data_IF_718724525176
#
_entry.id   IF_718724525176
#
_cell.length_a   1.000
_cell.length_b   1.000
_cell.length_c   1.000
_cell.angle_alpha   90.00
_cell.angle_beta   90.00
_cell.angle_gamma   90.00
#
_symmetry.space_group_name_H-M   'P 1'
#
loop_
_entity.id
_entity.type
_entity.pdbx_description
1 polymer ?
#
# COMPACT_ATOMS: atom_id res chain seq x y z
N UNK A 1 -12.02 12.80 13.75
CA UNK A 1 -11.53 12.50 12.63
C UNK A 1 -9.94 13.82 12.23
N UNK A 2 -8.86 13.51 12.10
CA UNK A 2 -7.96 15.30 11.36
C UNK A 2 -8.44 15.19 9.87
N UNK A 3 -8.04 16.67 9.43
CA UNK A 3 -8.40 16.81 8.16
C UNK A 3 -7.01 15.91 7.25
N UNK A 4 -6.34 15.33 7.79
CA UNK A 4 -5.71 14.47 7.20
C UNK A 4 -6.04 13.16 7.34
N UNK A 5 -6.55 12.47 8.07
CA UNK A 5 -7.19 11.32 8.17
C UNK A 5 -8.14 11.35 6.83
N UNK A 6 -9.28 12.31 6.81
CA UNK A 6 -10.42 12.13 5.90
C UNK A 6 -9.97 12.27 4.46
N UNK A 7 -8.52 13.03 4.23
CA UNK A 7 -7.62 13.07 3.02
C UNK A 7 -7.66 11.98 2.57
N UNK A 8 -6.72 11.04 3.58
CA UNK A 8 -5.51 9.91 3.19
C UNK A 8 -7.33 8.51 2.75
N UNK A 9 -8.42 8.40 3.70
CA UNK A 9 -9.47 7.82 3.15
C UNK A 9 -10.26 7.88 2.09
N UNK A 10 -10.01 9.41 2.33
CA UNK A 10 -10.73 9.54 0.67
C UNK A 10 -9.44 9.06 -0.99
N UNK A 11 -8.96 9.13 -0.40
CA UNK A 11 -7.46 8.68 -1.53
C UNK A 11 -7.74 7.06 -1.64
N UNK A 12 -7.39 6.25 -0.56
CA UNK A 12 -7.61 5.11 0.13
C UNK A 12 -8.94 4.21 -1.25
N UNK A 13 -10.17 5.20 -1.18
CA UNK A 13 -11.33 4.74 -1.79
C UNK A 13 -11.33 4.85 -3.23
N UNK A 14 -10.27 6.13 -3.55
CA UNK A 14 -10.77 6.39 -4.87
C UNK A 14 -9.31 5.13 -5.44
N UNK A 15 -8.32 4.55 -4.89
CA UNK A 15 -7.32 4.17 -5.40
C UNK A 15 -8.27 2.59 -5.79
N UNK A 16 -8.55 2.00 -4.57
CA UNK A 16 -9.70 0.70 -4.47
C UNK A 16 -10.27 0.49 -5.08
N UNK A 17 -11.08 1.90 -5.94
CA UNK A 17 -12.55 1.50 -7.08
C UNK A 17 -11.83 1.83 -8.03
N UNK A 18 -10.47 2.80 -8.46
CA UNK A 18 -9.38 2.57 -10.11
C UNK A 18 -8.85 1.40 -9.98
N UNK A 19 -7.96 0.56 -9.30
CA UNK A 19 -7.10 -0.49 -9.51
C UNK A 19 -8.16 -1.69 -9.12
N UNK A 20 -9.25 -2.34 -8.25
CA UNK A 20 -10.17 -2.65 -8.17
C UNK A 20 -9.26 -3.34 -6.82
N UNK A 21 -8.65 -2.96 -6.01
CA UNK A 21 -8.12 -3.25 -4.54
C UNK A 21 -9.06 -3.63 -3.49
N UNK A 22 -8.28 -4.25 -2.16
CA UNK A 22 -9.13 -3.86 -1.27
C UNK A 22 -8.94 -2.88 -0.33
N UNK A 23 -9.76 -2.71 0.41
CA UNK A 23 -9.13 -1.00 1.12
C UNK A 23 -7.43 -1.08 1.89
N UNK A 24 -7.22 -2.43 2.11
CA UNK A 24 -5.52 -2.52 2.48
C UNK A 24 -4.95 -2.97 2.03
N UNK A 25 -4.88 -3.39 0.77
CA UNK A 25 -3.95 -3.27 -0.07
C UNK A 25 -3.84 -2.22 -1.31
N UNK A 26 -5.21 -1.14 -1.29
CA UNK A 26 -5.16 0.24 -1.68
C UNK A 26 -4.57 1.27 -0.72
N UNK A 27 -4.49 0.88 0.71
CA UNK A 27 -3.32 1.52 1.55
C UNK A 27 -1.78 1.87 1.44
N UNK A 28 -1.65 -0.02 0.99
CA UNK A 28 -0.36 -0.06 1.25
C UNK A 28 -0.32 0.46 -0.22
N UNK A 29 -0.72 0.13 -1.64
CA UNK A 29 -0.77 1.04 -2.52
C UNK A 29 -0.35 2.35 -2.64
N UNK A 30 -1.46 3.19 -1.76
CA UNK A 30 -0.68 4.73 -1.52
C UNK A 30 0.37 4.66 -0.83
N UNK A 31 1.03 3.99 -0.08
CA UNK A 31 1.75 4.28 0.72
C UNK A 31 3.45 3.98 0.04
N UNK A 32 3.23 2.83 -1.04
CA UNK A 32 4.03 2.62 -2.05
C UNK A 32 4.31 3.77 -3.18
N UNK A 33 3.54 4.47 -3.67
CA UNK A 33 3.64 5.55 -4.64
C UNK A 33 4.03 6.98 -3.78
N UNK A 34 3.15 7.41 -2.37
CA UNK A 34 3.54 8.51 -1.30
C UNK A 34 4.67 8.44 -1.13
N UNK A 35 5.16 7.73 0.22
CA UNK A 35 6.42 7.53 0.89
C UNK A 35 7.71 6.83 0.26
N UNK A 36 7.65 6.05 -0.51
CA UNK A 36 8.94 4.98 -1.26
C UNK A 36 9.14 5.76 -2.74
N UNK A 37 7.88 6.53 -3.38
CA UNK A 37 8.30 7.14 -4.11
C UNK A 37 7.68 6.25 -5.86
N UNK A 38 7.25 5.20 -5.26
CA UNK A 38 7.01 3.88 -6.56
C UNK A 38 5.82 4.40 -7.34
N UNK A 39 6.31 4.46 -8.52
CA UNK A 39 5.37 3.98 -10.07
C UNK A 39 3.86 3.09 -9.16
N UNK A 40 2.82 4.05 -10.00
CA UNK A 40 1.68 3.15 -9.56
C UNK A 40 1.88 1.69 -10.39
N UNK A 41 2.40 1.64 -11.24
CA UNK A 41 2.91 -0.03 -11.54
C UNK A 41 3.91 -1.19 -10.39
N UNK A 42 4.99 -0.35 -10.41
CA UNK A 42 6.10 -0.81 -8.95
C UNK A 42 4.74 -1.19 -7.97
N UNK A 43 4.21 0.05 -7.60
CA UNK A 43 3.33 -0.02 -6.19
C UNK A 43 2.32 -1.23 -6.52
N UNK A 44 1.51 -1.50 -7.68
CA UNK A 44 0.61 -2.25 -7.91
C UNK A 44 1.66 -3.94 -7.88
N UNK A 45 2.89 -4.02 -8.63
CA UNK A 45 3.75 -5.29 -8.15
C UNK A 45 3.98 -5.67 -7.29
N UNK A 46 4.57 -4.42 -6.21
CA UNK A 46 5.03 -4.69 -4.86
C UNK A 46 3.57 -5.03 -3.98
N UNK A 47 2.66 -4.88 -4.40
CA UNK A 47 1.45 -5.18 -3.48
C UNK A 47 0.80 -6.51 -3.90
N UNK A 48 1.13 -7.14 -4.78
CA UNK A 48 0.68 -8.45 -5.22
C UNK A 48 1.30 -9.58 -4.57
N UNK A 49 1.62 -9.31 -3.70
CA UNK A 49 2.46 -10.57 -2.52
C UNK A 49 1.53 -11.35 -2.28
N UNK A 50 0.73 -12.66 -2.75
CA UNK A 50 -0.19 -13.41 -2.74
C UNK A 50 0.32 -14.92 -3.00
N UNK A 51 -0.33 -15.70 -1.65
CA UNK A 51 -0.36 -17.43 -1.84
C UNK A 51 0.97 -17.63 -0.92
N UNK A 52 1.32 -18.76 -1.60
CA UNK A 52 2.00 -19.66 -0.18
C UNK A 52 3.23 -18.76 -0.03
N UNK A 53 3.45 -17.46 -0.79
CA UNK A 53 4.59 -17.01 -0.66
C UNK A 53 4.54 -15.45 0.16
N UNK A 54 3.16 -15.57 0.54
CA UNK A 54 3.24 -14.34 1.61
C UNK A 54 3.65 -14.01 2.36
N UNK A 55 3.92 -15.20 3.67
CA UNK A 55 4.86 -15.20 4.26
C UNK A 55 4.65 -13.90 5.78
N UNK A 56 3.41 -13.21 5.99
CA UNK A 56 2.84 -11.92 6.54
C UNK A 56 3.51 -10.29 5.95
N UNK A 57 4.12 -10.73 4.27
CA UNK A 57 4.49 -9.47 3.87
C UNK A 57 3.60 -8.71 2.65
N UNK A 58 2.76 -7.47 3.25
CA UNK A 58 2.00 -6.76 2.50
C UNK A 58 2.78 -6.14 1.47
N UNK A 59 3.62 -5.88 1.75
CA UNK A 59 4.28 -5.30 0.17
C UNK A 59 5.84 -5.50 -0.09
N UNK A 60 6.43 -6.28 -0.94
CA UNK A 60 7.83 -6.45 -1.24
C UNK A 60 8.10 -5.31 -2.53
N UNK A 61 9.50 -4.97 -2.11
CA UNK A 61 9.79 -4.39 -3.59
C UNK A 61 11.31 -4.02 -3.70
N UNK A 62 11.99 -4.47 -5.07
CA UNK A 62 13.34 -4.11 -4.65
C UNK A 62 14.06 -2.99 -5.43
N UNK A 63 14.47 -1.72 -5.08
CA UNK A 63 15.28 -1.12 -5.24
C UNK A 63 16.82 -0.88 -5.87
N UNK A 64 16.31 -1.29 -7.04
CA UNK A 64 18.07 -1.96 -7.71
C UNK A 64 18.98 -0.67 -7.91
N UNK A 65 17.93 0.43 -8.15
CA UNK A 65 19.05 1.60 -8.29
C UNK A 65 19.26 2.45 -6.99
N UNK A 66 18.98 1.64 -5.80
CA UNK A 66 19.63 2.44 -4.60
C UNK A 66 19.91 0.99 -4.25
N UNK A 67 20.09 -0.25 -4.36
CA UNK A 67 20.48 -1.02 -3.74
C UNK A 67 19.73 -1.80 -2.60
N UNK A 68 18.20 -1.17 -2.66
CA UNK A 68 17.83 -1.28 -1.22
C UNK A 68 16.58 -2.19 -1.39
N UNK A 69 16.37 -3.46 -0.25
CA UNK A 69 15.55 -3.62 -0.83
C UNK A 69 13.41 -3.00 0.77
N UNK A 70 12.66 -2.75 0.16
CA UNK A 70 11.40 -2.49 0.73
C UNK A 70 10.52 -3.75 1.32
N UNK A 71 10.35 -3.86 2.43
CA UNK A 71 9.49 -5.10 3.15
C UNK A 71 8.38 -4.13 3.89
N UNK A 72 7.00 -4.10 4.01
CA UNK A 72 6.14 -3.86 4.70
C UNK A 72 4.89 -4.62 5.08
N UNK A 73 4.80 -4.86 6.18
CA UNK A 73 3.59 -4.79 6.64
C UNK A 73 2.43 -3.79 6.99
N UNK A 74 1.59 -3.86 6.76
CA UNK A 74 0.23 -2.99 6.82
C UNK A 74 -1.25 -3.26 7.39
N UNK A 75 -1.88 -2.63 8.14
CA UNK A 75 -2.73 -2.90 8.64
C UNK A 75 -3.63 -1.64 8.55
N UNK A 76 -4.69 -1.36 7.44
CA UNK A 76 -6.15 -0.38 7.25
C UNK A 76 -7.08 -0.61 8.27
N UNK A 77 -7.55 0.33 8.97
CA UNK A 77 -8.96 0.49 9.95
C UNK A 77 -9.22 1.72 9.41
N UNK A 78 -10.64 1.90 8.93
CA UNK A 78 -10.89 3.30 8.94
C UNK A 78 -11.64 3.58 10.85
N UNK A 79 -12.07 2.73 11.02
CA UNK A 79 -11.73 3.02 12.83
C UNK A 79 -10.45 3.28 13.52
N UNK A 80 -10.60 3.83 14.16
CA UNK A 80 -9.48 3.77 14.92
C UNK A 80 -9.96 3.11 16.31
N UNK A 81 -10.01 1.88 16.14
CA UNK A 81 -9.82 1.29 17.52
C UNK A 81 -8.66 0.65 17.55
N UNK A 82 -7.26 1.00 18.18
CA UNK A 82 -6.37 0.61 18.41
C UNK A 82 -6.48 -1.05 19.63
#
# INVERSE_FOLDING_TARGET
MSQFSKHIIAEIDRIAKREKLSKSVAFLFWFGVTFLGLSETEAREATSVEGSNDKGVDLFFVDQEQGIVHIAQGKYSESQKL
#
